data_IF_302052636235
#
_entry.id   IF_302052636235
#
_cell.length_a   1.000
_cell.length_b   1.000
_cell.length_c   1.000
_cell.angle_alpha   90.00
_cell.angle_beta   90.00
_cell.angle_gamma   90.00
#
_symmetry.space_group_name_H-M   'P 1'
#
loop_
_entity.id
_entity.type
_entity.pdbx_description
1 polymer ?
#
# COMPACT_ATOMS: atom_id res chain seq x y z
N UNK A 1 13.27 0.34 11.31
CA UNK A 1 14.87 0.69 10.95
C UNK A 1 15.25 1.51 10.05
N UNK A 2 16.39 2.35 10.26
CA UNK A 2 16.98 3.50 9.69
C UNK A 2 18.15 3.09 8.45
N UNK A 3 18.27 3.46 7.90
CA UNK A 3 19.27 3.89 6.19
C UNK A 3 19.80 4.96 6.26
N UNK A 4 20.52 5.20 5.87
CA UNK A 4 21.56 6.60 5.27
C UNK A 4 20.53 7.35 4.44
N UNK A 5 19.45 6.57 3.85
CA UNK A 5 18.55 7.09 2.31
C UNK A 5 17.06 7.12 3.18
N UNK A 6 16.52 5.95 3.96
CA UNK A 6 15.26 5.92 4.09
C UNK A 6 14.84 5.21 6.13
N UNK A 7 13.58 5.77 6.04
CA UNK A 7 13.26 5.20 7.50
C UNK A 7 12.32 4.51 7.10
N UNK A 8 12.70 3.00 7.92
CA UNK A 8 10.79 2.30 8.34
C UNK A 8 10.53 2.33 9.54
N UNK A 9 9.41 2.78 9.28
CA UNK A 9 8.48 2.61 10.95
C UNK A 9 7.33 2.04 10.17
N UNK A 10 6.44 1.89 11.78
CA UNK A 10 5.50 1.54 11.57
C UNK A 10 3.95 2.33 10.89
N UNK A 11 3.19 1.06 10.25
CA UNK A 11 1.89 1.70 9.09
C UNK A 11 1.04 2.64 10.12
N UNK A 12 0.32 3.69 10.02
CA UNK A 12 -0.61 4.14 10.71
C UNK A 12 -1.79 4.79 9.55
N UNK A 13 -2.90 4.66 9.81
CA UNK A 13 -3.98 5.10 8.97
C UNK A 13 -3.95 5.82 7.74
N UNK A 14 -3.17 6.86 8.28
CA UNK A 14 -2.63 8.49 6.97
C UNK A 14 -2.39 7.98 6.04
N UNK A 15 -1.28 6.71 6.23
CA UNK A 15 -0.61 6.18 5.52
C UNK A 15 -1.48 5.63 4.10
N UNK A 16 -2.57 5.27 4.58
CA UNK A 16 -3.00 4.28 3.84
C UNK A 16 -3.38 4.80 2.04
N UNK A 17 -4.15 6.66 2.32
CA UNK A 17 -4.08 7.31 1.41
C UNK A 17 -3.51 7.48 0.10
N UNK A 18 -2.11 7.76 0.58
CA UNK A 18 -0.33 7.19 -0.14
C UNK A 18 -0.91 5.42 -0.48
N UNK A 19 -0.65 5.07 -0.27
CA UNK A 19 -1.02 3.70 -0.25
C UNK A 19 -1.74 3.03 -1.08
N UNK A 20 -3.07 3.52 -0.87
CA UNK A 20 -3.98 3.59 -2.16
C UNK A 20 -3.98 3.84 -2.96
N UNK A 21 -2.83 4.85 -3.94
CA UNK A 21 -2.51 5.06 -4.98
C UNK A 21 -1.16 4.21 -5.71
N UNK A 22 -0.85 3.85 -4.86
CA UNK A 22 0.02 2.49 -5.42
C UNK A 22 -0.64 1.23 -5.66
N UNK A 23 -0.95 0.57 -4.57
CA UNK A 23 -1.90 -0.30 -4.81
C UNK A 23 -2.67 -0.09 -5.81
N UNK A 24 -3.69 0.84 -6.05
CA UNK A 24 -4.33 1.13 -7.43
C UNK A 24 -3.89 0.91 -8.73
N UNK A 25 -2.54 0.93 -8.82
CA UNK A 25 -1.67 1.43 -10.28
C UNK A 25 -1.58 -0.08 -10.58
N UNK A 26 -1.78 -0.54 -12.08
CA UNK A 26 -2.27 -1.38 -13.09
C UNK A 26 -0.74 -1.82 -12.61
N UNK A 27 0.47 -1.30 -13.68
CA UNK A 27 2.03 -0.99 -13.91
C UNK A 27 2.33 -1.60 -12.29
N UNK A 28 2.31 -1.30 -11.20
CA UNK A 28 3.06 -1.31 -9.92
C UNK A 28 2.43 -3.26 -9.54
N UNK A 29 0.76 -3.12 -9.53
CA UNK A 29 0.18 -4.55 -8.98
C UNK A 29 0.30 -5.55 -9.80
N UNK A 30 1.29 -5.44 -11.19
CA UNK A 30 0.86 -6.37 -12.82
C UNK A 30 1.80 -7.82 -11.76
N UNK A 31 2.24 -7.83 -10.92
CA UNK A 31 2.43 -9.28 -10.58
C UNK A 31 2.52 -9.59 -8.90
N UNK A 32 1.96 -8.88 -8.51
CA UNK A 32 0.74 -9.01 -7.48
C UNK A 32 -0.14 -9.90 -7.62
N UNK A 33 0.00 -11.17 -6.48
CA UNK A 33 -1.27 -11.92 -6.43
C UNK A 33 -2.79 -11.39 -6.57
N UNK A 34 -2.49 -10.01 -5.85
CA UNK A 34 -3.65 -9.72 -5.49
C UNK A 34 -4.10 -8.78 -6.64
N UNK A 35 -3.27 -8.67 -7.60
CA UNK A 35 -3.90 -7.87 -8.94
C UNK A 35 -3.90 -6.34 -7.73
N UNK A 36 -4.25 -5.05 -9.23
CA UNK A 36 -4.49 -4.28 -8.45
C UNK A 36 -5.74 -3.92 -7.82
N UNK A 37 -5.67 -2.90 -6.45
CA UNK A 37 -7.18 -3.30 -5.76
C UNK A 37 -7.34 -1.15 -5.95
N UNK A 38 -8.64 -1.53 -5.80
CA UNK A 38 -9.32 0.08 -6.22
C UNK A 38 -8.95 0.48 -5.11
N UNK A 39 -8.97 2.17 -5.14
CA UNK A 39 -8.54 3.62 -4.20
C UNK A 39 -9.28 3.37 -3.32
N UNK A 40 -11.14 3.22 -3.14
CA UNK A 40 -12.05 2.63 -2.23
C UNK A 40 -11.75 1.57 -1.38
N UNK A 41 -11.43 0.64 -1.99
CA UNK A 41 -11.39 -0.45 -1.44
C UNK A 41 -10.17 -1.15 -0.59
N UNK A 42 -8.92 -0.54 -0.53
CA UNK A 42 -7.88 0.03 0.15
C UNK A 42 -7.83 -0.60 1.91
N UNK A 43 -8.36 0.20 2.22
CA UNK A 43 -8.56 0.10 3.53
C UNK A 43 -9.00 -0.99 3.90
N UNK A 44 -10.39 -1.82 3.09
CA UNK A 44 -11.05 -2.65 3.70
C UNK A 44 -10.06 -3.80 3.38
N UNK A 45 -9.22 -4.00 2.58
CA UNK A 45 -8.50 -5.31 1.48
C UNK A 45 -7.13 -5.49 2.69
N UNK A 46 -6.68 -4.17 3.68
CA UNK A 46 -5.67 -4.39 4.59
C UNK A 46 -6.06 -5.22 5.93
N UNK A 47 -6.98 -4.58 6.44
CA UNK A 47 -7.66 -4.95 7.84
C UNK A 47 -8.03 -6.37 7.74
N UNK A 48 -8.32 -6.79 6.34
CA UNK A 48 -9.08 -8.43 6.27
C UNK A 48 -8.14 -10.00 7.26
N UNK A 49 -6.24 -8.80 7.36
CA UNK A 49 -5.42 -9.64 7.91
C UNK A 49 -4.76 -9.18 9.17
#
# INVERSE_FOLDING_TARGET
MKTARLLLRPYTPQDLDELASILSNPAVMRYSLRGPIPKDQVKEALYKY
#
